data_IF_682422728605
#
_entry.id   IF_682422728605
#
_cell.length_a   1.000
_cell.length_b   1.000
_cell.length_c   1.000
_cell.angle_alpha   90.00
_cell.angle_beta   90.00
_cell.angle_gamma   90.00
#
_symmetry.space_group_name_H-M   'P 1'
#
loop_
_entity.id
_entity.type
_entity.pdbx_description
1 polymer ?
#
# COMPACT_ATOMS: atom_id res chain seq x y z
N UNK A 1 10.27 -11.29 25.38
CA UNK A 1 10.88 -11.60 23.37
C UNK A 1 10.31 -13.18 22.95
N UNK A 2 10.65 -14.01 23.84
CA UNK A 2 10.60 -15.57 23.36
C UNK A 2 9.19 -15.85 22.63
N UNK A 3 7.90 -15.54 24.12
CA UNK A 3 6.76 -15.67 23.94
C UNK A 3 6.25 -14.76 22.60
N UNK A 4 6.92 -13.15 22.24
CA UNK A 4 6.21 -12.92 21.22
C UNK A 4 6.71 -13.37 20.05
N UNK A 5 7.90 -13.59 19.83
CA UNK A 5 8.52 -13.95 18.86
C UNK A 5 7.36 -15.46 18.24
N UNK A 6 7.02 -16.64 19.57
CA UNK A 6 6.63 -17.43 19.65
C UNK A 6 4.82 -16.91 19.12
N UNK A 7 4.43 -15.91 19.80
CA UNK A 7 3.18 -15.63 19.53
C UNK A 7 2.86 -14.93 17.88
N UNK A 8 3.82 -14.08 16.93
CA UNK A 8 3.79 -13.85 16.22
C UNK A 8 4.59 -14.47 14.76
N UNK A 9 5.33 -15.85 15.34
CA UNK A 9 5.68 -16.99 14.28
C UNK A 9 4.29 -17.79 13.90
N UNK A 10 4.08 -17.87 12.42
CA UNK A 10 3.22 -18.52 11.60
C UNK A 10 1.62 -17.32 11.96
N UNK A 11 1.18 -18.57 10.92
CA UNK A 11 -0.46 -17.53 10.52
C UNK A 11 0.44 -16.91 8.94
N UNK A 12 -0.90 -15.90 8.49
CA UNK A 12 -0.57 -15.44 7.14
C UNK A 12 -0.77 -14.27 7.85
N UNK A 13 -0.50 -12.92 7.24
CA UNK A 13 -0.58 -11.69 7.81
C UNK A 13 -1.53 -11.47 7.45
N UNK A 14 -2.40 -10.29 7.84
CA UNK A 14 -4.00 -9.55 7.46
C UNK A 14 -3.93 -8.10 7.68
N UNK A 15 -3.12 -7.68 6.39
CA UNK A 15 -3.56 -6.67 6.08
C UNK A 15 -4.61 -6.71 5.18
N UNK A 16 -5.13 -5.13 4.91
CA UNK A 16 -5.84 -4.89 3.66
C UNK A 16 -5.85 -3.91 2.69
N UNK A 17 -4.54 -3.06 2.89
CA UNK A 17 -3.53 -2.39 2.48
C UNK A 17 -2.03 -2.80 2.09
N UNK A 18 -2.02 -2.33 0.75
CA UNK A 18 -0.42 -2.12 0.18
C UNK A 18 -0.13 -1.41 0.08
N UNK A 19 1.45 -0.82 0.44
CA UNK A 19 2.11 0.12 0.39
C UNK A 19 3.19 0.16 -1.06
N UNK A 20 3.39 0.69 -2.42
CA UNK A 20 4.05 0.53 -2.94
C UNK A 20 5.42 0.88 -2.32
N UNK A 21 6.87 -0.09 -2.08
CA UNK A 21 8.09 0.48 -1.81
C UNK A 21 8.69 1.40 -2.69
N UNK A 22 8.70 2.80 -2.64
CA UNK A 22 9.19 3.60 -3.73
C UNK A 22 10.48 3.99 -2.98
N UNK A 23 11.68 2.93 -3.42
CA UNK A 23 13.02 3.20 -2.98
C UNK A 23 13.50 4.12 -4.19
N UNK A 24 13.07 3.43 -5.47
CA UNK A 24 14.05 4.55 -6.93
C UNK A 24 13.56 5.53 -6.82
N UNK A 25 12.46 6.08 -6.03
CA UNK A 25 12.10 7.77 -6.15
C UNK A 25 13.60 8.60 -5.91
N UNK A 26 14.86 8.08 -5.04
CA UNK A 26 15.63 8.86 -4.43
C UNK A 26 16.72 9.03 -4.98
N UNK A 27 16.76 7.93 -6.54
CA UNK A 27 17.55 8.03 -7.55
C UNK A 27 16.97 8.82 -8.45
N UNK A 28 15.70 8.48 -9.02
CA UNK A 28 14.64 9.12 -9.95
C UNK A 28 15.39 10.88 -10.39
N UNK A 29 15.83 11.05 -9.65
CA UNK A 29 16.17 12.90 -9.78
C UNK A 29 15.14 13.74 -9.61
N UNK A 30 13.94 13.77 -9.30
CA UNK A 30 12.63 14.10 -9.15
C UNK A 30 12.14 14.15 -7.84
N UNK A 31 11.07 14.90 -7.75
CA UNK A 31 10.62 15.20 -6.18
C UNK A 31 10.08 14.10 -6.17
N UNK A 32 10.09 13.70 -5.07
CA UNK A 32 9.30 12.37 -4.23
C UNK A 32 8.64 12.77 -2.89
N UNK A 33 8.26 11.75 -2.48
CA UNK A 33 7.29 11.38 -1.10
C UNK A 33 8.49 10.81 -0.23
N UNK A 34 8.79 10.98 0.97
CA UNK A 34 9.20 9.87 1.82
C UNK A 34 8.15 8.94 2.29
N UNK A 35 8.80 7.66 1.88
CA UNK A 35 7.69 6.20 1.64
C UNK A 35 7.37 6.51 3.56
N UNK A 36 8.47 6.82 4.76
CA UNK A 36 8.01 6.84 6.09
C UNK A 36 7.19 7.93 6.20
N UNK A 37 6.63 8.67 5.87
CA UNK A 37 5.45 9.66 6.04
C UNK A 37 4.29 8.84 5.68
N UNK A 38 4.30 8.18 4.40
CA UNK A 38 2.71 7.38 4.67
C UNK A 38 3.00 6.39 5.58
N UNK A 39 3.81 5.58 5.54
CA UNK A 39 3.93 4.53 6.83
C UNK A 39 3.69 5.36 8.03
N UNK A 40 3.68 6.09 8.50
CA UNK A 40 3.83 6.87 9.75
C UNK A 40 1.93 7.81 9.92
N UNK A 41 1.52 8.00 8.72
CA UNK A 41 0.29 8.26 8.39
C UNK A 41 -0.54 7.78 9.00
N UNK A 42 -0.47 5.94 8.47
CA UNK A 42 -1.23 4.66 8.43
C UNK A 42 -0.97 4.03 9.80
N UNK A 43 0.09 4.13 10.34
CA UNK A 43 0.37 3.52 11.66
C UNK A 43 -0.06 4.63 12.97
N UNK A 44 -0.22 5.32 12.45
CA UNK A 44 -0.54 6.42 13.98
C UNK A 44 -2.47 6.24 13.41
N UNK A 45 -3.07 5.92 12.80
CA UNK A 45 -4.76 5.55 12.64
C UNK A 45 -4.91 4.34 12.51
N UNK A 46 -3.48 3.24 13.30
CA UNK A 46 -4.29 2.00 13.12
C UNK A 46 -4.42 1.10 12.30
N UNK A 47 -3.78 1.55 10.73
CA UNK A 47 -4.17 0.98 9.46
C UNK A 47 -2.84 0.08 9.31
N UNK A 48 -3.26 -1.10 9.11
CA UNK A 48 -2.11 -1.89 8.84
C UNK A 48 -1.62 -2.13 7.67
N UNK A 49 -0.57 -2.27 7.11
CA UNK A 49 0.03 -2.42 5.79
C UNK A 49 1.30 -3.26 5.35
N UNK A 50 1.31 -3.65 4.71
CA UNK A 50 2.68 -4.59 4.20
C UNK A 50 3.79 -3.59 3.05
N UNK A 51 4.86 -3.23 2.60
CA UNK A 51 5.53 -3.00 1.69
C UNK A 51 5.26 -4.22 0.53
N UNK A 52 5.24 -3.31 -0.32
CA UNK A 52 5.16 -4.25 -1.23
C UNK A 52 6.28 -3.45 -2.77
N UNK A 53 7.37 -4.28 -2.94
CA UNK A 53 8.71 -3.82 -4.00
C UNK A 53 8.31 -4.09 -5.70
N UNK A 54 8.88 -3.47 -6.00
CA UNK A 54 8.73 -3.18 -7.37
C UNK A 54 8.83 -4.65 -8.41
N UNK A 55 9.43 -5.56 -8.06
CA UNK A 55 9.16 -6.93 -8.95
C UNK A 55 8.28 -7.60 -8.26
N UNK A 56 7.53 -7.65 -7.53
CA UNK A 56 7.08 -7.87 -6.38
C UNK A 56 5.23 -7.75 -6.85
N UNK A 57 5.50 -6.31 -7.28
CA UNK A 57 4.21 -5.78 -7.88
C UNK A 57 4.47 -6.19 -9.06
N UNK A 58 5.21 -6.56 -9.92
CA UNK A 58 5.47 -6.30 -11.38
C UNK A 58 4.47 -7.83 -11.61
N UNK A 59 4.91 -8.85 -10.35
CA UNK A 59 4.53 -10.22 -10.70
C UNK A 59 3.27 -10.37 -10.18
N UNK A 60 2.99 -9.62 -9.37
CA UNK A 60 1.27 -9.53 -8.44
C UNK A 60 0.15 -10.02 -9.32
N UNK A 61 -0.85 -10.66 -9.39
CA UNK A 61 -2.11 -10.87 -9.69
C UNK A 61 -3.18 -9.96 -9.09
N UNK A 62 -4.16 -9.65 -9.95
CA UNK A 62 -5.48 -9.29 -9.03
C UNK A 62 -6.41 -10.52 -8.97
N UNK A 63 -7.33 -10.68 -8.08
CA UNK A 63 -8.69 -11.48 -8.07
C UNK A 63 -9.72 -11.05 -6.94
N UNK A 64 -10.81 -10.59 -7.90
CA UNK A 64 -12.06 -10.00 -7.35
C UNK A 64 -11.75 -8.61 -6.89
N UNK A 65 -10.48 -7.81 -7.20
CA UNK A 65 -10.63 -6.12 -7.31
C UNK A 65 -9.63 -6.25 -5.95
N UNK A 66 -8.93 -7.42 -5.92
CA UNK A 66 -7.94 -7.73 -4.51
C UNK A 66 -6.65 -8.06 -5.33
N UNK A 67 -5.40 -7.23 -4.73
CA UNK A 67 -3.68 -7.61 -4.89
C UNK A 67 -3.74 -8.70 -4.69
N UNK A 68 -3.30 -9.77 -4.69
CA UNK A 68 -2.98 -11.02 -4.14
C UNK A 68 -1.38 -11.14 -4.32
N UNK A 69 -1.07 -11.21 -3.75
CA UNK A 69 0.45 -11.70 -3.22
C UNK A 69 1.02 -12.76 -2.37
N UNK A 70 1.32 -13.88 -2.98
CA UNK A 70 1.63 -15.65 -2.28
C UNK A 70 0.33 -15.56 -1.53
N UNK A 71 0.43 -15.45 -0.01
CA UNK A 71 -1.20 -16.06 0.55
C UNK A 71 -1.97 -14.98 0.60
N UNK A 72 -1.33 -13.91 1.02
CA UNK A 72 -1.68 -12.49 1.21
C UNK A 72 -2.66 -11.91 0.40
N UNK A 73 -3.84 -11.47 0.56
CA UNK A 73 -4.48 -10.38 -0.35
C UNK A 73 -4.89 -8.66 0.15
N UNK A 74 -4.52 -7.72 -0.73
CA UNK A 74 -4.84 -6.04 -0.27
C UNK A 74 -6.16 -6.00 -0.90
N UNK A 75 -7.04 -4.99 -0.35
CA UNK A 75 -8.11 -4.15 -1.11
C UNK A 75 -7.30 -2.91 -1.62
N UNK A 76 -6.45 -2.28 -1.31
CA UNK A 76 -5.88 -1.07 -1.78
C UNK A 76 -4.51 -0.89 -2.07
N UNK A 77 -3.93 -0.51 -3.42
CA UNK A 77 -2.52 -0.01 -3.50
C UNK A 77 -2.40 1.12 -2.72
N UNK A 78 -1.44 2.13 -2.02
CA UNK A 78 -1.28 3.43 -1.53
C UNK A 78 0.25 3.36 -2.37
N UNK A 79 0.25 4.39 -3.47
CA UNK A 79 1.47 5.02 -4.05
C UNK A 79 1.78 6.38 -3.82
N UNK A 80 3.34 5.96 -2.60
CA UNK A 80 3.86 7.54 -2.79
C UNK A 80 3.63 8.11 -3.64
N UNK A 81 3.64 9.49 -3.57
CA UNK A 81 4.33 10.30 -4.53
C UNK A 81 5.49 10.53 -4.93
N UNK A 82 5.54 10.31 -6.25
CA UNK A 82 6.68 10.39 -7.22
C UNK A 82 6.11 10.90 -8.65
N UNK A 83 7.39 11.94 -8.53
CA UNK A 83 7.22 12.87 -10.29
C UNK A 83 7.63 11.79 -11.07
N UNK A 84 8.79 10.84 -11.04
CA UNK A 84 9.13 9.90 -11.86
C UNK A 84 8.77 8.15 -11.14
N UNK A 85 8.11 7.02 -11.96
CA UNK A 85 8.04 5.63 -11.30
C UNK A 85 8.63 5.03 -12.61
N UNK A 86 9.09 3.98 -12.62
CA UNK A 86 9.62 3.14 -13.22
C UNK A 86 8.50 2.90 -14.37
N UNK A 87 8.75 2.24 -15.47
CA UNK A 87 7.83 2.17 -16.56
C UNK A 87 7.11 1.05 -16.11
N UNK A 88 8.15 -0.40 -16.09
CA UNK A 88 7.54 -1.42 -15.14
C UNK A 88 6.19 -1.50 -13.86
N UNK A 89 6.54 -0.64 -13.20
CA UNK A 89 5.47 -0.02 -12.00
C UNK A 89 4.22 0.24 -12.60
N UNK A 90 4.20 1.52 -13.41
CA UNK A 90 3.37 2.12 -14.43
C UNK A 90 2.87 0.78 -14.88
N UNK A 91 2.92 0.50 -15.66
CA UNK A 91 2.83 -0.93 -16.35
C UNK A 91 1.85 -2.32 -15.82
N UNK A 92 2.58 -2.21 -14.65
CA UNK A 92 2.00 -2.85 -13.50
C UNK A 92 0.69 -2.62 -12.83
N UNK A 93 0.63 -1.21 -12.26
CA UNK A 93 -0.61 -0.11 -12.02
C UNK A 93 -1.54 -0.15 -12.83
N UNK A 94 -1.41 0.10 -13.84
CA UNK A 94 -2.14 0.42 -15.02
C UNK A 94 -3.22 -1.15 -15.54
N UNK A 95 -2.50 -2.33 -15.52
CA UNK A 95 -3.05 -3.86 -15.51
C UNK A 95 -3.94 -3.75 -13.84
N UNK A 96 -3.56 -3.73 -12.80
CA UNK A 96 -4.11 -3.49 -11.61
C UNK A 96 -5.61 -3.09 -11.97
N UNK A 97 -5.39 -1.50 -12.36
CA UNK A 97 -6.12 -1.03 -12.42
C UNK A 97 -7.49 -1.36 -13.46
N UNK A 98 -7.11 -1.85 -14.26
CA UNK A 98 -8.23 -2.35 -15.38
C UNK A 98 -8.36 -3.80 -14.59
N UNK A 99 -8.00 -4.01 -13.84
CA UNK A 99 -8.94 -6.00 -13.33
C UNK A 99 -9.32 -5.25 -11.86
N UNK A 100 -9.53 -3.80 -11.48
CA UNK A 100 -10.56 -3.74 -10.50
C UNK A 100 -9.60 -3.00 -9.01
N UNK A 101 -8.44 -2.89 -9.32
CA UNK A 101 -7.88 -3.03 -7.81
C UNK A 101 -8.36 -1.13 -7.68
N UNK A 102 -8.33 -1.16 -6.43
CA UNK A 102 -8.12 0.06 -5.38
C UNK A 102 -7.47 0.69 -5.64
N UNK A 103 -6.70 1.78 -6.84
CA UNK A 103 -5.28 2.30 -6.56
C UNK A 103 -5.42 3.67 -5.92
N UNK A 104 -4.31 4.28 -4.66
CA UNK A 104 -4.37 5.57 -4.79
C UNK A 104 -3.03 6.21 -4.34
N UNK A 105 -2.97 7.34 -5.44
CA UNK A 105 -1.96 8.29 -5.66
C UNK A 105 -2.14 8.71 -4.57
N UNK A 106 -0.78 9.14 -3.67
CA UNK A 106 -0.73 10.27 -2.51
C UNK A 106 -0.07 11.68 -3.21
N UNK A 107 -0.92 12.40 -2.69
CA UNK A 107 -0.93 13.75 -3.10
C UNK A 107 -0.68 14.14 -4.78
N UNK A 108 -0.34 13.03 -5.53
CA UNK A 108 -0.27 13.62 -6.97
C UNK A 108 0.19 12.65 -8.16
N UNK A 109 0.03 12.20 -9.45
CA UNK A 109 -0.03 11.20 -10.12
C UNK A 109 1.60 11.28 -10.46
N UNK A 110 2.28 10.47 -10.95
CA UNK A 110 3.84 10.73 -11.43
C UNK A 110 3.39 11.54 -12.95
N UNK A 111 4.66 12.78 -12.98
CA UNK A 111 4.01 12.99 -13.98
C UNK A 111 4.58 12.73 -15.49
N UNK A 112 6.00 11.51 -15.10
CA UNK A 112 6.31 10.55 -16.24
C UNK A 112 6.73 9.20 -15.57
N UNK A 113 7.62 8.42 -16.84
CA UNK A 113 8.00 7.17 -16.26
C UNK A 113 9.45 7.55 -16.23
N UNK A 114 10.80 6.71 -15.08
CA UNK A 114 12.01 6.96 -14.99
C UNK A 114 12.90 7.04 -16.21
N UNK A 115 12.19 6.52 -17.50
CA UNK A 115 12.50 6.54 -18.49
C UNK A 115 12.19 7.52 -19.12
N UNK A 116 11.68 8.53 -18.92
CA UNK A 116 11.14 10.23 -19.66
C UNK A 116 9.95 9.78 -20.66
N UNK A 117 9.30 8.79 -20.63
CA UNK A 117 7.93 8.34 -21.22
C UNK A 117 6.89 8.19 -20.54
N UNK A 118 5.68 9.23 -21.42
CA UNK A 118 4.60 9.44 -20.97
C UNK A 118 3.77 8.56 -20.12
N UNK A 119 3.58 8.52 -18.60
CA UNK A 119 2.80 7.82 -18.56
C UNK A 119 1.16 7.29 -19.02
N UNK A 120 1.00 6.17 -18.75
CA UNK A 120 -0.87 5.40 -19.61
C UNK A 120 -1.79 6.63 -18.91
N UNK A 121 -2.81 6.75 -20.24
CA UNK A 121 -3.94 7.48 -19.14
C UNK A 121 -4.47 6.63 -18.55
N UNK A 122 -4.49 5.31 -18.51
CA UNK A 122 -5.20 4.13 -17.61
C UNK A 122 -5.03 4.64 -15.81
N UNK A 123 -3.88 5.30 -15.59
CA UNK A 123 -3.16 6.05 -14.45
C UNK A 123 -4.72 7.20 -14.10
N UNK A 124 -5.09 7.42 -14.86
CA UNK A 124 -5.54 9.13 -14.44
C UNK A 124 -7.13 8.16 -14.03
N UNK A 125 -7.62 6.88 -14.03
CA UNK A 125 -8.41 6.01 -13.19
C UNK A 125 -8.35 5.87 -11.90
N UNK A 126 -7.00 6.05 -11.52
CA UNK A 126 -6.55 6.42 -10.10
C UNK A 126 -7.07 7.13 -9.03
N UNK A 127 -7.42 6.82 -7.74
CA UNK A 127 -7.58 8.08 -7.04
C UNK A 127 -6.47 8.99 -6.26
N UNK A 128 -6.64 9.84 -6.26
CA UNK A 128 -5.43 10.98 -5.95
C UNK A 128 -5.87 11.58 -4.25
N UNK A 129 -5.55 11.00 -3.31
CA UNK A 129 -5.46 11.24 -1.74
C UNK A 129 -4.79 12.27 -1.55
N UNK A 130 -5.04 13.39 -0.69
CA UNK A 130 -3.79 14.16 0.30
C UNK A 130 -3.36 13.10 1.38
N UNK A 131 -1.94 13.16 2.08
CA UNK A 131 -1.28 12.22 2.71
C UNK A 131 -2.53 12.36 4.20
N UNK A 132 -2.69 14.28 4.49
CA UNK A 132 -3.38 14.27 5.35
C UNK A 132 -4.73 13.44 5.64
N UNK A 133 -5.49 13.12 4.53
CA UNK A 133 -6.96 12.56 4.40
C UNK A 133 -6.99 10.72 4.08
N UNK A 134 -5.59 10.27 3.76
CA UNK A 134 -5.19 8.98 3.34
C UNK A 134 -5.71 8.11 4.85
N UNK A 135 -5.38 8.30 5.79
CA UNK A 135 -6.12 7.57 6.75
C UNK A 135 -7.77 7.42 6.98
N UNK A 136 -8.20 8.65 6.81
CA UNK A 136 -9.75 8.88 6.80
C UNK A 136 -10.34 8.41 5.89
N UNK A 137 -9.59 8.45 4.41
CA UNK A 137 -10.54 7.89 3.49
C UNK A 137 -10.28 6.40 2.90
N UNK A 138 -8.86 5.62 3.92
CA UNK A 138 -9.12 4.32 3.80
C UNK A 138 -9.96 3.76 5.20
N UNK A 139 -10.44 4.49 6.15
CA UNK A 139 -11.45 3.74 7.02
C UNK A 139 -12.47 4.19 6.26
N UNK A 140 -12.73 5.33 5.83
CA UNK A 140 -14.10 5.02 5.27
C UNK A 140 -14.58 4.52 4.09
N UNK A 141 -13.44 3.75 3.32
CA UNK A 141 -13.77 2.41 2.28
C UNK A 141 -13.75 0.87 2.76
N UNK A 142 -13.43 0.88 4.35
CA UNK A 142 -13.51 -0.16 4.87
C UNK A 142 -12.03 -0.77 4.78
N UNK A 143 -10.91 -0.78 4.42
CA UNK A 143 -9.55 -0.56 4.58
C UNK A 143 -9.09 -0.96 5.93
N UNK A 144 -9.27 -0.63 7.02
CA UNK A 144 -9.42 -0.32 8.50
C UNK A 144 -10.12 -1.19 9.30
N UNK A 145 -9.10 -2.39 9.78
CA UNK A 145 -9.23 -3.61 10.73
C UNK A 145 -10.00 -3.50 11.81
N UNK A 146 -8.59 -2.50 12.58
CA UNK A 146 -8.96 -2.46 14.09
C UNK A 146 -9.35 -0.88 14.29
N UNK A 147 -10.43 -0.03 15.06
CA UNK A 147 -10.20 0.77 15.20
C UNK A 147 -10.42 1.26 16.89
N UNK A 148 -9.81 2.82 16.89
CA UNK A 148 -9.22 2.98 18.06
C UNK A 148 -10.21 4.65 18.30
N UNK A 149 -10.96 4.53 19.90
CA UNK A 149 -11.68 6.07 20.32
C UNK A 149 -10.99 7.12 19.19
N UNK A 150 -9.93 7.06 19.45
CA UNK A 150 -8.73 8.15 19.19
C UNK A 150 -7.15 7.88 18.57
N UNK A 151 -6.45 8.66 17.59
CA UNK A 151 -5.88 8.44 16.90
C UNK A 151 -4.42 7.84 17.99
N UNK A 152 -3.25 6.90 18.44
CA UNK A 152 -2.77 6.42 19.16
C UNK A 152 -1.13 6.53 18.71
N UNK A 153 -0.05 7.95 18.97
CA UNK A 153 1.15 7.94 18.28
C UNK A 153 1.96 6.30 18.54
N UNK A 154 1.36 5.72 19.96
CA UNK A 154 2.13 4.47 20.91
C UNK A 154 1.44 3.22 20.69
N UNK A 155 0.43 3.42 20.04
CA UNK A 155 -0.79 1.97 19.46
C UNK A 155 0.18 1.68 18.42
N UNK A 156 0.05 0.11 18.84
CA UNK A 156 0.91 -0.75 17.56
C UNK A 156 -0.39 -2.06 17.25
N UNK A 157 -0.66 -2.50 16.65
CA UNK A 157 -1.25 -3.82 16.60
C UNK A 157 -0.66 -4.81 15.04
N UNK A 158 -0.81 -6.07 15.49
CA UNK A 158 -0.34 -7.02 14.18
C UNK A 158 -1.42 -8.31 14.27
N UNK A 159 -2.22 -8.44 12.83
CA UNK A 159 -3.00 -9.27 12.73
C UNK A 159 -3.06 -10.12 11.76
N UNK A 160 -2.38 -11.61 12.28
CA UNK A 160 -2.41 -12.51 11.55
C UNK A 160 -4.16 -13.63 12.03
N UNK A 161 -3.92 -14.48 10.71
CA UNK A 161 -5.15 -15.53 10.47
C UNK A 161 -4.00 -17.11 10.69
N UNK A 162 -4.56 -17.58 11.32
CA UNK A 162 -4.13 -19.29 11.67
C UNK A 162 -5.31 -20.05 11.60
N UNK A 163 -5.18 -21.26 11.71
CA UNK A 163 -5.72 -22.66 11.07
C UNK A 163 -6.77 -22.39 12.30
N UNK A 164 -6.57 -21.77 13.79
CA UNK A 164 -7.60 -22.27 14.56
C UNK A 164 -8.04 -21.02 14.96
N UNK A 165 -7.78 -19.16 14.16
CA UNK A 165 -8.70 -18.69 14.05
C UNK A 165 -7.43 -17.15 13.90
N UNK A 166 -7.65 -16.10 14.65
CA UNK A 166 -7.30 -14.59 14.19
C UNK A 166 -6.65 -14.51 15.60
N UNK A 167 -5.33 -13.81 15.33
CA UNK A 167 -4.64 -13.35 16.66
C UNK A 167 -4.50 -12.28 16.32
N UNK A 168 -4.71 -10.87 16.96
CA UNK A 168 -4.36 -9.30 17.50
C UNK A 168 -3.28 -8.86 18.42
#
# INVERSE_FOLDING_TARGET
TKRMAHALSGGVHVADVAVYYNAEAEWSGGKYMLQQEVCCALTRNQIDFDLIPQDVLAASECREGKLVVNEESYGALVVPYSQYLPKRVTDAISRLLEEGLSVLFVDQLPDRTSELLPVGKTLERAEIVPLKELAGYLSAHGHQSVRTDSPGNDLRFYHTKRENGHLF
#
